data_IF_707076914208
#
_entry.id   IF_707076914208
#
_cell.length_a   1.000
_cell.length_b   1.000
_cell.length_c   1.000
_cell.angle_alpha   90.00
_cell.angle_beta   90.00
_cell.angle_gamma   90.00
#
_symmetry.space_group_name_H-M   'P 1'
#
loop_
_entity.id
_entity.type
_entity.pdbx_description
1 polymer ?
#
# COMPACT_ATOMS: atom_id res chain seq x y z
N UNK A 1 -11.60 -14.71 -36.19
CA UNK A 1 -11.93 -13.61 -35.37
C UNK A 1 -10.33 -12.67 -35.50
N UNK A 2 -10.56 -12.48 -37.46
CA UNK A 2 -9.46 -11.19 -37.37
C UNK A 2 -9.86 -10.01 -38.43
N UNK A 3 -10.91 -9.31 -38.25
CA UNK A 3 -11.41 -8.57 -39.17
C UNK A 3 -11.73 -7.83 -37.94
N UNK A 4 -12.15 -7.48 -37.12
CA UNK A 4 -12.13 -6.65 -35.82
C UNK A 4 -11.11 -5.69 -35.03
N UNK A 5 -9.99 -6.16 -35.63
CA UNK A 5 -8.69 -5.25 -35.10
C UNK A 5 -7.96 -3.87 -35.55
N UNK A 6 -8.30 -4.12 -36.97
CA UNK A 6 -8.22 -3.16 -38.13
C UNK A 6 -8.66 -1.75 -38.37
N UNK A 7 -9.98 -1.48 -37.44
CA UNK A 7 -10.90 -0.93 -37.78
C UNK A 7 -10.46 0.72 -36.54
N UNK A 8 -9.65 -0.07 -35.34
CA UNK A 8 -9.21 0.67 -34.26
C UNK A 8 -8.29 1.91 -34.61
N UNK A 9 -7.18 1.60 -35.48
CA UNK A 9 -6.01 2.38 -35.49
C UNK A 9 -6.12 3.27 -36.54
N UNK A 10 -6.90 3.53 -37.74
CA UNK A 10 -7.18 4.33 -38.77
C UNK A 10 -7.55 5.83 -38.24
N UNK A 11 -8.29 5.79 -36.98
CA UNK A 11 -9.04 6.82 -36.58
C UNK A 11 -7.98 7.68 -35.50
N UNK A 12 -6.87 6.96 -35.31
CA UNK A 12 -6.17 8.37 -34.11
C UNK A 12 -5.16 8.99 -34.71
N UNK A 13 -4.56 8.49 -35.98
CA UNK A 13 -3.45 8.32 -37.09
C UNK A 13 -3.36 9.96 -37.68
N UNK A 14 -4.42 10.69 -37.93
CA UNK A 14 -4.77 11.09 -38.91
C UNK A 14 -4.75 12.95 -38.41
N UNK A 15 -5.16 13.74 -37.29
CA UNK A 15 -5.16 15.14 -37.18
C UNK A 15 -3.96 15.74 -36.12
N UNK A 16 -2.48 15.08 -36.15
CA UNK A 16 -1.47 15.92 -35.47
C UNK A 16 -0.53 15.96 -36.62
N UNK A 17 -0.84 16.79 -37.52
CA UNK A 17 0.33 17.39 -38.08
C UNK A 17 -0.31 19.23 -39.38
N UNK A 18 0.42 19.94 -38.58
CA UNK A 18 0.31 21.29 -39.74
C UNK A 18 -1.32 21.91 -40.45
N UNK A 19 -1.66 22.73 -39.27
CA UNK A 19 -0.62 24.82 -40.18
C UNK A 19 -0.80 25.51 -39.25
N UNK A 20 0.29 26.28 -38.66
CA UNK A 20 0.33 27.78 -38.43
C UNK A 20 0.84 28.86 -39.42
N UNK A 21 0.37 29.92 -39.23
CA UNK A 21 1.07 30.59 -40.49
C UNK A 21 -0.29 31.17 -41.44
N UNK A 22 -1.27 32.29 -41.28
CA UNK A 22 -0.81 33.47 -41.51
C UNK A 22 -2.21 34.54 -40.78
N UNK A 23 -1.41 35.66 -40.16
CA UNK A 23 -2.52 36.67 -39.70
C UNK A 23 -3.00 37.65 -40.81
N UNK A 24 -4.50 38.29 -40.42
CA UNK A 24 -4.64 39.40 -41.06
C UNK A 24 -5.47 39.59 -42.21
N UNK A 25 -6.55 38.82 -42.46
CA UNK A 25 -7.92 39.70 -43.40
C UNK A 25 -9.06 39.84 -42.82
N UNK A 26 -9.38 41.15 -42.64
CA UNK A 26 -10.36 42.01 -42.63
C UNK A 26 -11.68 41.11 -42.14
N UNK A 27 -11.96 42.39 -40.58
CA UNK A 27 -13.32 43.36 -40.28
C UNK A 27 -13.93 43.34 -41.17
N UNK A 28 -15.63 43.31 -40.68
CA UNK A 28 -17.53 43.43 -41.13
C UNK A 28 -17.28 42.07 -41.41
N UNK A 29 -17.56 41.47 -40.46
CA UNK A 29 -19.21 41.90 -39.88
C UNK A 29 -19.21 41.89 -38.71
N UNK A 30 -20.04 43.17 -37.66
CA UNK A 30 -19.96 43.31 -36.47
C UNK A 30 -22.04 43.57 -36.55
N UNK A 31 -22.49 43.60 -35.44
CA UNK A 31 -23.63 43.22 -34.73
C UNK A 31 -24.53 42.35 -35.46
N UNK A 32 -25.21 41.51 -34.11
CA UNK A 32 -26.14 42.05 -33.30
C UNK A 32 -26.68 41.59 -31.88
N UNK A 33 -26.13 42.62 -31.01
CA UNK A 33 -26.98 42.63 -29.50
C UNK A 33 -26.06 41.19 -28.51
N UNK A 34 -24.11 42.24 -28.06
CA UNK A 34 -24.43 42.91 -27.13
C UNK A 34 -23.79 41.53 -25.53
N UNK A 35 -23.30 42.15 -25.27
CA UNK A 35 -22.31 43.23 -24.18
C UNK A 35 -21.29 42.73 -23.96
N UNK A 36 -20.37 44.38 -23.25
CA UNK A 36 -18.83 44.05 -23.27
C UNK A 36 -18.51 44.03 -21.51
N UNK A 37 -17.47 43.63 -21.05
CA UNK A 37 -16.77 43.91 -19.98
C UNK A 37 -17.30 44.22 -18.68
N UNK A 38 -16.39 43.24 -17.52
CA UNK A 38 -15.68 44.12 -16.79
C UNK A 38 -15.32 43.06 -15.79
N UNK A 39 -13.81 42.77 -14.86
CA UNK A 39 -13.25 42.53 -14.14
C UNK A 39 -14.09 42.27 -12.52
N UNK A 40 -14.26 41.01 -12.17
CA UNK A 40 -14.54 41.01 -10.83
C UNK A 40 -14.93 41.39 -9.69
N UNK A 41 -14.99 40.86 -8.41
CA UNK A 41 -16.14 39.76 -7.95
C UNK A 41 -17.03 39.75 -7.10
N UNK A 42 -18.11 39.22 -7.28
CA UNK A 42 -19.02 38.33 -6.39
C UNK A 42 -19.91 37.31 -6.77
N UNK A 43 -20.37 36.42 -6.15
CA UNK A 43 -21.10 35.14 -6.53
C UNK A 43 -22.43 35.32 -5.90
N UNK A 44 -22.86 34.85 -6.82
CA UNK A 44 -24.59 34.69 -6.99
C UNK A 44 -25.17 34.60 -8.19
N UNK A 45 -25.24 32.66 -8.73
CA UNK A 45 -26.59 32.12 -8.90
C UNK A 45 -27.36 32.74 -10.11
N UNK A 46 -27.63 32.01 -11.11
CA UNK A 46 -28.20 31.09 -12.15
C UNK A 46 -27.70 30.78 -13.35
N UNK A 47 -27.59 29.54 -13.90
CA UNK A 47 -27.56 28.88 -15.52
C UNK A 47 -26.31 28.96 -16.01
N UNK A 48 -25.42 28.36 -15.53
CA UNK A 48 -24.96 27.76 -16.44
C UNK A 48 -23.99 26.38 -15.56
N UNK A 49 -25.29 25.93 -14.82
CA UNK A 49 -24.46 24.62 -14.01
C UNK A 49 -23.83 23.61 -14.80
N UNK A 50 -22.33 23.46 -14.78
CA UNK A 50 -21.55 22.69 -15.24
C UNK A 50 -22.16 21.16 -15.05
N UNK A 51 -22.80 20.39 -15.43
CA UNK A 51 -23.30 18.75 -14.95
C UNK A 51 -21.58 18.27 -14.23
N UNK A 52 -21.66 17.71 -13.23
CA UNK A 52 -20.72 17.09 -12.66
C UNK A 52 -20.75 15.75 -13.57
N UNK A 53 -19.48 14.92 -13.26
CA UNK A 53 -19.30 13.88 -13.98
C UNK A 53 -19.63 12.80 -13.74
N UNK A 54 -20.89 12.52 -13.12
CA UNK A 54 -21.83 11.97 -12.81
C UNK A 54 -22.68 12.04 -13.34
N UNK A 55 -23.42 13.15 -13.31
CA UNK A 55 -24.44 13.43 -13.91
C UNK A 55 -24.31 13.65 -16.11
N UNK A 56 -23.25 14.13 -15.90
CA UNK A 56 -22.86 13.68 -17.28
C UNK A 56 -23.00 12.35 -18.28
N UNK A 57 -22.25 11.42 -16.92
CA UNK A 57 -22.15 10.01 -17.80
C UNK A 57 -23.78 9.82 -17.75
N UNK A 58 -24.76 9.93 -16.83
CA UNK A 58 -25.80 9.18 -16.33
C UNK A 58 -26.70 9.96 -17.48
N UNK A 59 -26.36 11.11 -18.39
CA UNK A 59 -27.67 11.96 -18.85
C UNK A 59 -28.76 12.31 -18.40
N UNK A 60 -28.14 13.03 -17.10
CA UNK A 60 -29.09 13.53 -16.25
C UNK A 60 -29.26 14.97 -15.73
N UNK A 61 -29.99 15.59 -15.80
CA UNK A 61 -29.71 16.98 -14.68
C UNK A 61 -28.68 16.96 -13.77
N UNK A 62 -28.09 18.03 -13.12
CA UNK A 62 -27.07 17.97 -11.95
C UNK A 62 -28.26 19.17 -10.96
N UNK A 63 -28.68 18.48 -10.06
CA UNK A 63 -28.71 19.78 -8.96
C UNK A 63 -28.11 20.30 -8.39
N UNK A 64 -28.49 21.35 -7.70
CA UNK A 64 -27.45 22.12 -6.29
C UNK A 64 -27.04 21.12 -5.39
N UNK A 65 -28.16 20.08 -4.85
CA UNK A 65 -27.62 19.55 -3.95
C UNK A 65 -27.40 17.58 -4.50
N UNK A 66 -26.35 17.64 -5.60
CA UNK A 66 -26.51 16.91 -5.74
C UNK A 66 -25.11 15.76 -5.55
N UNK A 67 -25.67 14.62 -4.94
CA UNK A 67 -24.56 13.58 -3.79
C UNK A 67 -23.35 13.62 -4.37
N UNK A 68 -22.76 13.40 -5.82
CA UNK A 68 -21.71 13.48 -6.87
C UNK A 68 -20.87 14.29 -7.02
N UNK A 69 -21.66 15.84 -7.03
CA UNK A 69 -20.87 17.14 -7.23
C UNK A 69 -19.74 17.43 -6.64
N UNK A 70 -19.82 16.99 -5.29
CA UNK A 70 -18.67 17.97 -4.62
C UNK A 70 -17.06 16.67 -4.84
N UNK A 71 -17.46 15.29 -5.00
CA UNK A 71 -16.35 14.48 -5.12
C UNK A 71 -16.00 13.91 -6.86
N UNK A 72 -16.67 14.44 -7.87
CA UNK A 72 -16.79 13.85 -8.85
C UNK A 72 -16.84 14.98 -10.26
N UNK A 73 -15.53 15.73 -9.96
CA UNK A 73 -15.33 16.61 -11.40
C UNK A 73 -15.45 16.99 -12.82
N UNK A 74 -16.31 17.22 -13.54
CA UNK A 74 -16.43 17.51 -14.73
C UNK A 74 -14.88 17.13 -15.88
N UNK A 75 -13.99 17.50 -15.12
CA UNK A 75 -12.52 17.82 -15.71
C UNK A 75 -12.07 16.43 -15.59
N UNK A 76 -12.31 15.06 -14.58
CA UNK A 76 -11.97 13.93 -14.80
C UNK A 76 -12.83 13.20 -14.73
N UNK A 77 -13.84 12.69 -15.87
CA UNK A 77 -14.55 11.87 -16.15
C UNK A 77 -14.76 10.46 -15.95
N UNK A 78 -13.54 10.28 -15.84
CA UNK A 78 -12.72 8.38 -15.81
C UNK A 78 -13.30 8.17 -14.33
N UNK A 79 -12.95 8.85 -13.53
CA UNK A 79 -12.82 8.82 -12.06
C UNK A 79 -14.48 8.15 -11.61
N UNK A 80 -15.16 8.76 -12.31
CA UNK A 80 -16.62 8.26 -12.23
C UNK A 80 -17.06 7.17 -13.17
N UNK A 81 -16.54 6.72 -14.12
CA UNK A 81 -17.04 5.76 -15.09
C UNK A 81 -16.15 5.19 -15.19
N UNK A 82 -15.00 4.71 -14.19
CA UNK A 82 -14.37 3.38 -13.32
C UNK A 82 -15.33 3.12 -12.16
N UNK A 83 -15.76 3.91 -11.05
CA UNK A 83 -16.68 3.56 -9.83
C UNK A 83 -17.99 3.09 -10.49
N UNK A 84 -18.70 3.71 -11.36
CA UNK A 84 -20.19 3.14 -11.65
C UNK A 84 -19.84 2.15 -12.62
N UNK A 85 -18.69 1.41 -13.22
CA UNK A 85 -18.61 0.31 -13.68
C UNK A 85 -18.73 -0.73 -13.12
N UNK A 86 -18.24 -0.73 -11.59
CA UNK A 86 -17.54 -1.33 -10.67
C UNK A 86 -18.90 -1.32 -9.56
N UNK A 87 -19.09 -0.60 -9.32
CA UNK A 87 -20.06 -0.31 -7.58
C UNK A 87 -20.95 -0.15 -8.11
N UNK A 88 -21.08 0.97 -9.03
CA UNK A 88 -22.57 1.49 -9.62
C UNK A 88 -23.30 2.23 -9.31
N UNK A 89 -23.83 3.29 -9.66
CA UNK A 89 -24.35 5.09 -9.33
C UNK A 89 -25.01 4.83 -8.17
N UNK A 90 -25.78 3.90 -7.63
CA UNK A 90 -26.93 3.92 -6.33
C UNK A 90 -26.13 3.42 -5.56
N UNK A 91 -24.94 2.33 -5.60
CA UNK A 91 -24.68 2.05 -4.29
C UNK A 91 -23.63 3.01 -3.95
N UNK A 92 -22.79 3.47 -4.87
CA UNK A 92 -21.81 4.60 -4.52
C UNK A 92 -22.47 6.22 -3.88
N UNK A 93 -23.89 6.39 -4.50
CA UNK A 93 -25.04 7.09 -3.51
C UNK A 93 -24.65 6.76 -2.17
N UNK A 94 -25.08 5.66 -1.90
CA UNK A 94 -25.40 4.92 -0.67
C UNK A 94 -24.65 5.21 0.45
N UNK A 95 -23.28 4.40 -0.14
CA UNK A 95 -22.17 4.37 0.77
C UNK A 95 -21.25 5.85 1.09
N UNK A 96 -22.03 6.34 0.17
CA UNK A 96 -21.36 7.87 0.39
C UNK A 96 -22.20 8.57 1.49
N UNK A 97 -23.16 8.78 1.49
CA UNK A 97 -24.42 8.97 2.28
C UNK A 97 -24.28 8.65 3.86
N UNK A 98 -23.41 7.57 3.77
CA UNK A 98 -23.32 6.16 5.44
C UNK A 98 -22.15 6.99 5.66
N UNK A 99 -21.53 7.62 4.73
CA UNK A 99 -19.72 8.17 5.40
C UNK A 99 -20.29 9.57 6.03
N UNK A 100 -19.36 9.47 7.17
CA UNK A 100 -19.61 11.36 7.62
C UNK A 100 -19.28 12.21 6.59
N UNK A 101 -19.47 13.84 6.28
CA UNK A 101 -18.61 14.41 5.31
C UNK A 101 -17.66 14.92 5.02
N UNK A 102 -17.43 14.68 6.83
CA UNK A 102 -15.70 15.34 6.35
C UNK A 102 -15.09 14.35 5.69
N UNK A 103 -15.13 13.05 5.61
CA UNK A 103 -14.63 12.01 4.95
C UNK A 103 -14.94 11.13 3.97
N UNK A 104 -16.13 11.76 3.45
CA UNK A 104 -16.69 11.33 2.03
C UNK A 104 -16.00 11.76 0.64
N UNK A 105 -14.59 12.70 0.80
CA UNK A 105 -13.63 13.23 0.07
C UNK A 105 -12.72 11.55 -0.46
N UNK A 106 -12.17 11.23 1.36
CA UNK A 106 -11.34 10.22 0.77
C UNK A 106 -12.40 8.82 0.62
N UNK A 107 -13.01 8.42 0.87
CA UNK A 107 -14.43 7.73 0.58
C UNK A 107 -14.45 7.38 -1.09
N UNK A 108 -14.73 8.54 -1.35
CA UNK A 108 -15.20 8.77 -3.15
C UNK A 108 -13.67 8.52 -3.81
N UNK A 109 -12.34 9.23 -3.29
CA UNK A 109 -11.08 8.35 -3.72
C UNK A 109 -10.78 6.96 -3.28
N UNK A 110 -11.01 6.43 -2.24
CA UNK A 110 -10.81 4.94 -1.70
C UNK A 110 -11.78 3.97 -2.80
N UNK A 111 -12.87 4.78 -3.02
CA UNK A 111 -13.75 3.69 -4.27
C UNK A 111 -13.04 3.75 -6.04
N UNK A 112 -12.42 4.86 -5.92
CA UNK A 112 -11.91 5.21 -7.51
C UNK A 112 -10.43 4.25 -7.52
N UNK A 113 -9.80 4.21 -6.73
CA UNK A 113 -8.45 3.10 -6.48
C UNK A 113 -8.65 2.05 -6.22
N UNK A 114 -10.23 1.56 -5.64
CA UNK A 114 -10.47 0.23 -5.69
C UNK A 114 -11.10 -0.29 -7.23
N UNK A 115 -11.79 0.64 -7.60
CA UNK A 115 -12.59 -0.06 -9.10
C UNK A 115 -11.85 0.07 -9.89
N UNK A 116 -10.44 1.14 -9.94
CA UNK A 116 -9.49 0.97 -11.04
C UNK A 116 -9.00 -0.54 -10.95
N UNK A 117 -8.66 -1.29 -9.44
CA UNK A 117 -7.33 -2.13 -9.24
C UNK A 117 -8.26 -2.89 -9.66
N UNK A 118 -9.76 -3.43 -9.36
CA UNK A 118 -10.57 -4.36 -10.01
C UNK A 118 -10.52 -4.11 -11.39
N UNK A 119 -10.14 -3.24 -12.40
CA UNK A 119 -10.44 -3.01 -13.51
C UNK A 119 -9.46 -3.56 -14.63
N UNK A 120 -8.19 -3.64 -13.52
CA UNK A 120 -6.98 -4.60 -14.03
C UNK A 120 -6.67 -5.56 -13.21
N UNK A 121 -7.37 -6.24 -12.04
CA UNK A 121 -7.13 -7.26 -11.86
C UNK A 121 -8.66 -8.14 -11.43
N UNK A 122 -9.03 -8.22 -12.01
CA UNK A 122 -10.87 -8.86 -11.91
C UNK A 122 -10.68 -10.43 -11.22
N UNK A 123 -9.86 -11.06 -10.97
CA UNK A 123 -9.42 -12.13 -9.83
C UNK A 123 -9.93 -11.42 -8.40
N UNK A 124 -8.50 -10.75 -8.36
CA UNK A 124 -8.31 -10.04 -6.84
C UNK A 124 -8.68 -9.13 -6.23
N UNK A 125 -8.37 -7.95 -7.38
CA UNK A 125 -8.75 -6.72 -7.07
C UNK A 125 -7.44 -6.35 -6.39
N UNK A 126 -8.15 -5.73 -5.51
CA UNK A 126 -7.37 -5.15 -4.60
C UNK A 126 -6.78 -5.86 -3.39
N UNK A 127 -7.32 -7.18 -3.28
CA UNK A 127 -7.16 -8.52 -2.32
C UNK A 127 -5.41 -8.99 -2.99
N UNK A 128 -5.23 -8.67 -4.23
CA UNK A 128 -4.15 -9.41 -4.83
C UNK A 128 -3.17 -8.54 -4.11
N UNK A 129 -3.10 -7.37 -4.39
CA UNK A 129 -2.50 -6.01 -3.47
C UNK A 129 -1.71 -5.95 -2.36
N UNK A 130 -3.09 -6.54 -1.48
CA UNK A 130 -2.79 -6.89 0.25
C UNK A 130 -2.16 -8.12 0.06
N UNK A 131 -2.19 -9.30 -0.60
CA UNK A 131 -1.80 -10.73 -0.79
C UNK A 131 -0.35 -10.38 -0.61
N UNK A 132 0.15 -9.47 -2.09
CA UNK A 132 1.88 -9.48 -1.96
C UNK A 132 2.18 -8.69 -1.30
N UNK A 133 1.68 -7.74 -0.41
CA UNK A 133 2.14 -6.98 0.40
C UNK A 133 2.65 -7.21 1.69
N UNK A 134 1.65 -8.70 1.88
CA UNK A 134 1.93 -9.54 3.34
C UNK A 134 2.45 -9.99 3.27
N UNK A 135 3.11 -11.10 1.49
CA UNK A 135 4.26 -11.62 1.75
C UNK A 135 5.71 -11.36 1.86
N UNK A 136 6.04 -9.43 1.36
CA UNK A 136 6.68 -8.76 1.37
C UNK A 136 7.01 -8.96 3.05
N UNK A 137 5.98 -8.25 3.69
CA UNK A 137 6.06 -8.19 4.85
C UNK A 137 6.90 -9.28 5.97
N UNK A 138 6.48 -10.61 5.31
CA UNK A 138 6.86 -12.00 5.81
C UNK A 138 8.25 -12.16 5.48
N UNK A 139 8.72 -12.02 4.32
CA UNK A 139 9.98 -12.39 4.02
C UNK A 139 10.88 -11.45 4.55
N UNK A 140 10.63 -9.67 4.12
CA UNK A 140 11.67 -9.28 5.55
C UNK A 140 11.65 -9.31 6.65
N UNK A 141 10.45 -9.49 7.35
CA UNK A 141 10.27 -10.37 8.77
C UNK A 141 11.13 -11.58 8.79
N UNK A 142 11.52 -12.66 7.91
CA UNK A 142 11.98 -13.40 7.84
C UNK A 142 13.69 -13.40 7.69
N UNK A 143 13.57 -12.54 7.38
CA UNK A 143 15.23 -11.73 6.80
C UNK A 143 15.63 -10.73 7.77
N UNK A 144 14.99 -9.99 8.45
CA UNK A 144 15.39 -9.49 9.76
C UNK A 144 15.53 -10.40 10.74
N UNK A 145 14.73 -11.62 11.29
CA UNK A 145 14.85 -12.66 12.16
C UNK A 145 16.20 -13.63 11.93
N UNK A 146 16.65 -13.81 10.78
CA UNK A 146 17.67 -14.31 9.71
C UNK A 146 18.86 -13.71 10.49
N UNK A 147 19.26 -12.36 9.93
CA UNK A 147 20.07 -11.73 10.41
C UNK A 147 20.38 -11.56 11.82
N UNK A 148 18.99 -11.33 12.87
CA UNK A 148 19.44 -11.25 14.32
C UNK A 148 19.70 -12.53 14.70
N UNK A 149 19.56 -13.00 14.00
CA UNK A 149 19.88 -14.88 15.02
C UNK A 149 21.91 -14.93 14.22
N UNK A 150 21.70 -14.67 13.09
CA UNK A 150 23.32 -14.56 12.80
C UNK A 150 24.26 -13.81 13.56
N UNK A 151 23.56 -11.98 14.05
CA UNK A 151 24.61 -11.33 15.34
C UNK A 151 24.26 -11.87 16.11
N UNK A 152 23.89 -12.98 16.75
CA UNK A 152 23.48 -13.63 18.39
C UNK A 152 24.74 -14.79 17.93
N UNK A 153 25.07 -15.27 16.93
CA UNK A 153 26.10 -16.42 16.51
C UNK A 153 27.20 -15.86 16.87
N UNK A 154 27.54 -15.08 16.03
CA UNK A 154 28.82 -14.01 16.01
C UNK A 154 29.28 -14.33 17.45
N UNK A 155 28.01 -12.85 18.19
CA UNK A 155 28.48 -12.71 19.52
C UNK A 155 28.78 -13.67 20.78
N UNK A 156 27.84 -15.41 20.53
CA UNK A 156 28.27 -16.16 21.38
C UNK A 156 29.60 -16.56 20.77
N UNK A 157 29.86 -16.90 19.73
CA UNK A 157 30.83 -17.69 19.33
C UNK A 157 32.66 -16.71 19.71
N UNK A 158 31.93 -15.03 19.54
CA UNK A 158 33.21 -14.10 20.47
C UNK A 158 33.73 -14.54 21.66
N UNK A 159 32.71 -14.66 22.34
CA UNK A 159 32.38 -14.48 23.84
C UNK A 159 33.27 -15.81 24.10
N UNK A 160 32.68 -16.99 23.46
CA UNK A 160 33.37 -18.78 24.18
C UNK A 160 34.76 -18.46 23.44
N UNK A 161 35.35 -17.65 22.27
CA UNK A 161 36.96 -17.91 22.14
C UNK A 161 37.70 -16.78 23.28
N UNK A 162 36.62 -15.73 23.57
CA UNK A 162 37.31 -15.16 24.67
C UNK A 162 38.05 -15.92 26.21
N UNK A 163 36.75 -16.83 26.48
CA UNK A 163 36.68 -17.63 27.24
C UNK A 163 37.59 -18.55 27.57
N UNK A 164 37.59 -18.96 26.02
CA UNK A 164 39.03 -20.15 25.94
C UNK A 164 40.78 -19.68 25.44
N UNK A 165 40.23 -18.08 25.51
CA UNK A 165 41.60 -17.30 25.64
C UNK A 165 42.19 -17.04 26.82
N UNK A 166 41.07 -16.99 27.84
CA UNK A 166 41.44 -16.63 28.94
C UNK A 166 41.93 -17.93 30.06
N UNK A 167 41.43 -18.59 29.53
CA UNK A 167 41.63 -19.95 30.17
C UNK A 167 43.05 -20.87 29.04
N UNK A 168 43.30 -20.67 28.37
CA UNK A 168 44.76 -21.15 27.91
C UNK A 168 45.93 -20.28 28.58
N UNK A 169 46.08 -18.97 29.14
CA UNK A 169 46.99 -17.95 29.29
C UNK A 169 47.16 -18.46 30.84
N UNK A 170 45.79 -19.03 31.84
CA UNK A 170 45.98 -20.02 32.79
C UNK A 170 46.68 -21.13 32.53
N UNK A 171 46.28 -21.76 32.02
CA UNK A 171 46.90 -23.31 31.86
C UNK A 171 48.34 -23.27 31.87
N UNK A 172 48.68 -22.20 30.72
CA UNK A 172 50.32 -22.06 30.70
C UNK A 172 51.46 -21.72 31.85
N UNK A 173 50.49 -21.41 32.61
CA UNK A 173 50.84 -20.06 33.87
C UNK A 173 50.98 -21.37 34.70
N UNK A 174 50.36 -22.21 35.11
CA UNK A 174 50.45 -23.20 35.67
C UNK A 174 51.17 -24.46 35.74
N UNK A 175 51.94 -24.82 34.85
CA UNK A 175 52.89 -25.94 34.55
C UNK A 175 54.34 -25.36 35.08
N UNK A 176 54.30 -24.64 35.82
CA UNK A 176 55.43 -24.13 36.40
C UNK A 176 56.18 -24.46 37.98
N UNK A 177 54.47 -25.59 38.32
CA UNK A 177 54.74 -25.90 39.96
C UNK A 177 54.07 -27.34 40.15
N UNK A 178 55.10 -28.33 39.88
CA UNK A 178 54.97 -29.65 40.32
C UNK A 178 54.53 -29.89 41.97
N UNK A 179 53.44 -30.09 42.26
CA UNK A 179 52.58 -30.13 43.87
C UNK A 179 51.62 -29.82 44.46
N UNK A 180 50.98 -31.34 44.11
CA UNK A 180 49.55 -31.37 45.07
C UNK A 180 48.37 -31.26 44.36
N UNK A 181 47.80 -32.82 44.48
CA UNK A 181 46.32 -32.91 44.20
C UNK A 181 45.51 -32.43 45.30
N UNK A 182 45.08 -31.86 45.29
CA UNK A 182 43.62 -31.63 45.89
C UNK A 182 42.40 -31.51 45.69
N UNK A 183 41.79 -32.13 45.66
CA UNK A 183 40.18 -32.39 45.29
C UNK A 183 39.44 -31.87 45.52
N UNK A 184 38.73 -30.37 45.08
CA UNK A 184 38.48 -29.12 45.68
C UNK A 184 36.75 -29.79 45.46
N UNK A 185 35.65 -30.57 46.26
CA UNK A 185 34.99 -30.49 46.10
C UNK A 185 34.06 -29.14 46.42
N UNK A 186 33.79 -28.90 44.81
CA UNK A 186 33.08 -27.37 44.95
C UNK A 186 31.58 -27.83 45.13
N UNK A 187 31.04 -26.53 46.37
CA UNK A 187 30.32 -26.55 46.71
C UNK A 187 28.92 -25.84 45.91
N UNK A 188 27.33 -26.30 45.75
CA UNK A 188 27.23 -25.75 44.77
C UNK A 188 26.61 -24.01 45.34
N UNK A 189 27.23 -22.72 44.13
CA UNK A 189 26.94 -21.62 44.54
C UNK A 189 25.16 -21.77 44.47
N UNK A 190 24.56 -21.02 45.81
CA UNK A 190 23.48 -20.56 45.80
C UNK A 190 22.84 -19.87 45.29
N UNK A 191 21.69 -19.42 44.61
CA UNK A 191 21.10 -18.54 43.39
C UNK A 191 20.92 -17.43 44.13
N UNK A 192 21.78 -16.22 43.54
CA UNK A 192 22.39 -15.19 43.78
C UNK A 192 20.25 -14.79 44.00
N UNK A 193 19.92 -13.69 44.60
CA UNK A 193 18.79 -13.30 44.83
C UNK A 193 18.63 -12.10 44.12
N UNK A 194 17.19 -11.97 42.95
CA UNK A 194 16.76 -11.19 42.09
C UNK A 194 16.68 -9.95 42.45
N UNK A 195 17.52 -8.93 42.01
CA UNK A 195 17.40 -7.73 42.32
C UNK A 195 15.51 -7.17 41.52
N UNK A 196 14.49 -7.05 42.60
CA UNK A 196 13.36 -6.19 41.67
C UNK A 196 13.72 -4.98 40.76
N UNK A 197 13.58 -4.82 39.45
CA UNK A 197 13.38 -3.80 38.61
C UNK A 197 12.11 -3.59 38.40
N UNK A 198 11.88 -1.85 38.53
CA UNK A 198 10.70 -1.44 38.37
C UNK A 198 9.56 -2.43 36.81
N UNK A 199 8.59 -2.15 37.05
CA UNK A 199 7.70 -2.84 35.77
C UNK A 199 8.29 -1.97 34.25
N UNK A 200 8.77 -2.27 33.43
CA UNK A 200 8.79 -1.54 31.99
C UNK A 200 7.19 -1.42 31.23
N UNK A 201 7.26 0.11 31.26
CA UNK A 201 5.78 0.00 30.29
C UNK A 201 5.32 -0.89 29.60
N UNK A 202 4.62 -1.49 29.44
CA UNK A 202 3.81 -2.32 28.55
C UNK A 202 3.70 -1.30 27.15
N UNK A 203 3.66 -1.92 25.96
CA UNK A 203 3.48 -1.56 24.86
C UNK A 203 2.00 -0.91 24.79
N UNK A 204 1.46 -0.08 23.69
CA UNK A 204 -0.63 -0.26 23.97
C UNK A 204 -0.76 -1.04 23.35
N UNK A 205 -1.39 -1.96 24.17
CA UNK A 205 -2.45 -2.85 23.25
C UNK A 205 -3.29 -2.28 22.43
N UNK A 206 -3.02 -2.17 21.15
CA UNK A 206 -3.67 -2.28 20.02
C UNK A 206 -4.81 -2.76 20.12
N UNK A 207 -6.17 -2.63 20.74
CA UNK A 207 -7.55 -3.01 21.06
C UNK A 207 -7.85 -4.02 19.34
N UNK A 208 -7.17 -5.28 19.62
CA UNK A 208 -7.98 -6.06 18.28
C UNK A 208 -9.25 -6.84 18.46
N UNK A 209 -10.17 -5.88 18.62
CA UNK A 209 -11.56 -6.61 19.18
C UNK A 209 -11.75 -6.75 17.62
N UNK A 210 -11.61 -7.66 16.85
CA UNK A 210 -12.21 -8.53 15.85
C UNK A 210 -12.29 -9.83 16.22
N UNK A 211 -13.65 -10.53 16.64
CA UNK A 211 -13.59 -11.91 16.94
C UNK A 211 -14.08 -12.20 15.76
N UNK A 212 -13.17 -13.30 14.82
CA UNK A 212 -13.23 -14.27 13.78
C UNK A 212 -13.39 -15.32 14.85
N UNK A 213 -14.37 -16.19 15.04
CA UNK A 213 -15.00 -17.49 15.01
C UNK A 213 -14.09 -17.63 14.39
N UNK A 214 -12.69 -18.74 14.79
CA UNK A 214 -12.27 -20.10 13.96
C UNK A 214 -13.00 -21.29 14.62
N UNK A 215 -13.66 -22.20 14.55
CA UNK A 215 -13.97 -23.72 15.12
C UNK A 215 -12.90 -24.31 15.36
N UNK A 216 -13.12 -25.03 16.47
CA UNK A 216 -11.96 -25.82 17.03
C UNK A 216 -11.71 -27.32 16.06
N UNK A 217 -10.05 -27.35 15.79
CA UNK A 217 -9.48 -28.62 16.05
C UNK A 217 -9.87 -29.94 15.39
N UNK A 218 -9.02 -31.10 15.13
CA UNK A 218 -7.69 -31.01 15.40
C UNK A 218 -6.88 -32.32 14.41
N UNK A 219 -5.94 -32.31 14.42
CA UNK A 219 -4.73 -33.33 14.03
C UNK A 219 -4.07 -33.51 12.76
N UNK A 220 -2.50 -33.24 13.27
CA UNK A 220 -1.64 -34.08 12.59
C UNK A 220 -1.32 -35.47 12.39
N UNK A 221 -0.67 -35.94 11.31
CA UNK A 221 1.00 -36.23 11.31
C UNK A 221 1.61 -36.24 10.25
N UNK A 222 2.64 -35.60 10.16
CA UNK A 222 4.18 -35.87 9.75
C UNK A 222 4.33 -36.24 8.30
N UNK A 223 5.73 -35.65 7.95
CA UNK A 223 6.54 -36.94 6.56
C UNK A 223 6.44 -36.36 5.52
N UNK A 224 7.79 -36.72 4.58
CA UNK A 224 8.65 -36.78 4.22
C UNK A 224 9.57 -35.81 3.33
N UNK A 225 10.63 -35.08 2.96
CA UNK A 225 11.23 -35.14 1.75
C UNK A 225 10.63 -34.09 0.96
N UNK A 226 12.04 -32.89 0.49
CA UNK A 226 12.62 -32.91 -0.91
C UNK A 226 12.30 -31.47 -1.23
N UNK A 227 14.05 -31.38 -0.88
CA UNK A 227 14.39 -30.03 -1.72
C UNK A 227 14.79 -30.18 -3.17
N UNK A 228 14.47 -29.20 -4.01
CA UNK A 228 15.97 -28.88 -4.95
C UNK A 228 16.39 -27.58 -5.02
N UNK A 229 17.52 -27.44 -4.69
CA UNK A 229 18.43 -25.85 -5.82
C UNK A 229 17.65 -25.57 -6.45
N UNK A 230 18.37 -23.91 -6.40
CA UNK A 230 18.54 -23.23 -7.69
C UNK A 230 17.15 -22.60 -8.34
N UNK A 231 17.39 -21.61 -7.86
CA UNK A 231 16.65 -20.19 -8.86
C UNK A 231 16.46 -19.28 -8.54
N UNK A 232 17.43 -18.30 -8.56
CA UNK A 232 17.24 -16.88 -8.42
C UNK A 232 16.50 -16.39 -9.12
N UNK A 233 15.62 -15.83 -8.89
CA UNK A 233 14.35 -14.75 -9.57
C UNK A 233 14.50 -13.49 -8.42
N UNK A 234 15.84 -12.60 -8.22
CA UNK A 234 15.98 -11.10 -7.99
C UNK A 234 15.44 -10.57 -9.64
N UNK A 235 14.70 -10.11 -9.20
CA UNK A 235 14.35 -8.85 -10.21
C UNK A 235 12.94 -9.00 -10.63
N UNK A 236 11.71 -8.11 -9.98
CA UNK A 236 10.44 -7.84 -10.33
C UNK A 236 10.48 -6.16 -10.28
N UNK A 237 9.88 -5.54 -11.34
CA UNK A 237 10.44 -4.18 -10.98
C UNK A 237 9.23 -3.52 -10.06
N UNK A 238 9.74 -2.33 -9.27
CA UNK A 238 9.61 -1.18 -8.84
C UNK A 238 8.53 -0.61 -9.48
N UNK A 239 7.36 -0.67 -10.61
CA UNK A 239 6.77 0.19 -10.75
C UNK A 239 5.81 0.63 -9.13
N UNK A 240 6.57 2.08 -9.03
CA UNK A 240 6.40 3.31 -8.24
C UNK A 240 4.91 3.68 -8.99
N UNK A 241 4.28 2.80 -7.95
CA UNK A 241 2.28 3.28 -8.65
C UNK A 241 2.08 4.76 -7.50
N UNK A 242 2.37 5.45 -8.44
CA UNK A 242 2.15 7.32 -7.83
C UNK A 242 0.69 7.03 -6.87
N UNK A 243 0.62 6.91 -5.75
CA UNK A 243 -0.06 7.11 -4.88
C UNK A 243 -1.55 7.65 -4.36
N UNK A 244 -1.49 8.98 -5.10
CA UNK A 244 -1.70 10.34 -5.08
C UNK A 244 -1.10 11.22 -6.39
N UNK A 245 -1.26 11.84 -7.36
CA UNK A 245 -1.15 12.71 -8.61
C UNK A 245 -2.59 13.23 -8.85
#
# INVERSE_FOLDING_TARGET
MSRERERLDEIIGKKLKTENIDASSKLHMQNIMGRRRILEPSCTKLNTIIPCAACKLLRRKCAEECPFSPYFSPHEPQKFAVVHKVFGASNVSKLLMEVPESQRVDAANSLVYEANVRLRDPLYGCMGAISALNQQLQSLQAELNATRAEILRYKYREATNSLIASNTHAALVSTATAGGSTVAVAELPQAPSTPTYPPRPLPPQESLAVVVSYCSSPSLPQSLYVTPSGANFSVIPNNNIPYFD
#
